data_IF_821416332906
#
_entry.id   IF_821416332906
#
_cell.length_a   1.000
_cell.length_b   1.000
_cell.length_c   1.000
_cell.angle_alpha   90.00
_cell.angle_beta   90.00
_cell.angle_gamma   90.00
#
_symmetry.space_group_name_H-M   'P 1'
#
loop_
_entity.id
_entity.type
_entity.pdbx_description
1 polymer ?
#
# COMPACT_ATOMS: atom_id res chain seq x y z
N UNK A 1 -2.77 -16.15 15.94
CA UNK A 1 -3.75 -14.93 14.98
C UNK A 1 -3.41 -15.23 13.52
N UNK A 2 -3.88 -14.71 12.31
CA UNK A 2 -3.59 -14.27 11.18
C UNK A 2 -3.05 -12.52 11.13
N UNK A 3 -3.71 -12.41 9.81
CA UNK A 3 -3.49 -11.12 9.35
C UNK A 3 -4.02 -9.55 10.51
N UNK A 4 -3.27 -8.50 10.31
CA UNK A 4 -4.09 -7.32 10.97
C UNK A 4 -3.35 -6.31 10.47
N UNK A 5 -4.15 -5.11 10.27
CA UNK A 5 -3.76 -4.30 9.39
C UNK A 5 -5.03 -3.02 9.17
N UNK A 6 -5.03 -1.98 8.08
CA UNK A 6 -6.24 -1.64 7.82
C UNK A 6 -6.37 -0.56 9.21
N UNK A 7 -6.57 -0.52 10.06
CA UNK A 7 -7.24 0.12 11.23
C UNK A 7 -6.33 1.54 11.60
N UNK A 8 -6.83 2.18 12.75
CA UNK A 8 -5.91 3.21 13.19
C UNK A 8 -4.56 2.79 14.10
N UNK A 9 -3.57 3.62 13.74
CA UNK A 9 -2.48 3.50 15.05
C UNK A 9 -2.93 3.23 16.14
N UNK A 10 -4.00 4.08 16.78
CA UNK A 10 -4.61 3.52 18.42
C UNK A 10 -5.10 1.88 18.22
N UNK A 11 -5.90 1.70 17.75
CA UNK A 11 -6.52 0.39 17.23
C UNK A 11 -5.18 -0.95 17.37
N UNK A 12 -4.07 -0.56 16.46
CA UNK A 12 -2.85 -1.62 16.39
C UNK A 12 -2.18 -1.44 17.20
N UNK A 13 -2.14 -0.51 18.34
CA UNK A 13 -1.39 -0.45 19.40
C UNK A 13 -1.91 -1.02 20.15
N UNK A 14 -3.15 -0.95 20.61
CA UNK A 14 -4.24 -1.29 21.51
C UNK A 14 -3.92 -3.31 21.56
N UNK A 15 -4.16 -3.76 20.32
CA UNK A 15 -4.38 -4.97 19.76
C UNK A 15 -3.04 -5.68 19.57
N UNK A 16 -1.74 -5.20 19.62
CA UNK A 16 -0.32 -5.75 19.49
C UNK A 16 0.18 -5.85 21.33
N UNK A 17 -0.40 -4.70 21.83
CA UNK A 17 -0.32 -4.62 23.33
C UNK A 17 -1.43 -6.10 24.39
N UNK A 18 -2.43 -5.90 23.21
CA UNK A 18 -3.29 -7.21 23.89
C UNK A 18 -2.67 -8.33 23.31
N UNK A 19 -2.01 -9.14 22.12
CA UNK A 19 -1.64 -10.11 21.83
C UNK A 19 -0.11 -10.14 22.52
N UNK A 20 0.43 -9.71 22.80
CA UNK A 20 1.74 -9.79 23.76
C UNK A 20 1.40 -10.18 25.04
N UNK A 21 0.32 -9.14 25.67
CA UNK A 21 0.02 -9.53 27.23
C UNK A 21 -0.22 -11.41 27.19
N UNK A 22 -1.08 -11.80 26.15
CA UNK A 22 -1.71 -13.35 26.03
C UNK A 22 -0.75 -14.35 25.11
N UNK A 23 0.85 -13.82 24.83
CA UNK A 23 1.56 -14.53 24.44
C UNK A 23 1.36 -15.45 23.13
N UNK A 24 0.42 -14.21 22.48
CA UNK A 24 0.06 -14.80 21.00
C UNK A 24 0.70 -13.92 19.78
N UNK A 25 1.25 -15.04 19.22
CA UNK A 25 2.06 -14.69 18.02
C UNK A 25 0.85 -13.92 16.56
N UNK A 26 1.23 -12.82 16.12
CA UNK A 26 0.47 -12.53 15.00
C UNK A 26 1.83 -12.04 13.96
N UNK A 27 0.72 -11.86 12.46
CA UNK A 27 1.47 -11.00 11.59
C UNK A 27 0.68 -9.85 10.88
N UNK A 28 1.42 -8.77 10.42
CA UNK A 28 0.47 -7.82 10.01
C UNK A 28 0.65 -7.69 8.55
N UNK A 29 -0.02 -6.81 7.74
CA UNK A 29 -0.59 -6.79 6.37
C UNK A 29 -1.21 -4.93 6.07
N UNK A 30 -0.45 -4.64 5.11
CA UNK A 30 0.77 -4.78 4.78
C UNK A 30 2.03 -4.81 5.01
N UNK A 31 3.17 -5.15 4.50
CA UNK A 31 4.61 -4.52 4.92
C UNK A 31 4.80 -3.21 3.54
N UNK A 32 4.23 -3.17 2.36
CA UNK A 32 4.59 -2.39 1.39
C UNK A 32 3.15 -1.69 0.97
N UNK A 33 2.97 -0.43 1.09
CA UNK A 33 1.64 0.26 0.10
C UNK A 33 2.35 1.27 -0.16
N UNK A 34 1.25 1.87 -1.43
CA UNK A 34 1.59 3.25 -1.71
C UNK A 34 0.90 4.15 -0.72
N UNK A 35 -0.05 4.12 0.17
CA UNK A 35 -0.58 5.23 1.30
C UNK A 35 0.08 4.72 2.92
N UNK A 36 -0.06 5.32 3.79
CA UNK A 36 0.56 5.44 4.81
C UNK A 36 0.53 3.99 6.12
N UNK A 37 -0.85 3.59 5.66
CA UNK A 37 -0.89 2.28 6.49
C UNK A 37 0.08 0.76 5.81
N UNK A 38 0.99 1.35 6.16
CA UNK A 38 1.44 0.52 5.94
C UNK A 38 3.59 0.24 6.65
N UNK A 39 4.14 -0.47 6.38
CA UNK A 39 5.56 -0.26 7.07
C UNK A 39 6.39 0.57 6.31
N UNK A 40 6.35 0.25 5.14
CA UNK A 40 6.93 1.19 4.03
C UNK A 40 6.44 1.37 2.88
N UNK A 41 5.82 2.77 2.75
CA UNK A 41 5.56 3.66 2.03
C UNK A 41 6.35 3.58 0.65
N UNK A 42 5.75 2.86 -0.69
CA UNK A 42 5.80 3.61 -1.78
C UNK A 42 5.68 4.90 -2.29
N UNK A 43 6.64 5.38 -2.96
CA UNK A 43 6.03 6.97 -3.44
C UNK A 43 5.24 6.70 -4.72
N UNK A 44 3.80 7.75 -5.05
CA UNK A 44 3.14 6.95 -5.90
C UNK A 44 3.39 8.05 -7.33
N UNK A 45 3.86 7.60 -8.62
CA UNK A 45 3.99 8.40 -9.22
C UNK A 45 2.95 9.33 -9.59
N UNK A 46 2.99 10.40 -10.20
CA UNK A 46 2.64 12.09 -10.10
C UNK A 46 1.52 11.96 -10.94
N UNK A 47 1.26 11.34 -11.89
CA UNK A 47 0.18 10.63 -13.08
C UNK A 47 -0.54 9.03 -12.73
N UNK A 48 -0.34 8.63 -11.55
CA UNK A 48 -1.14 7.64 -11.12
C UNK A 48 -2.40 7.64 -11.05
N UNK A 49 -2.91 8.56 -10.12
CA UNK A 49 -4.72 8.76 -10.17
C UNK A 49 -5.28 8.61 -11.52
N UNK A 50 -4.92 9.81 -12.16
CA UNK A 50 -5.32 10.18 -13.58
C UNK A 50 -5.26 9.09 -14.64
N UNK A 51 -4.49 7.88 -14.71
CA UNK A 51 -3.63 7.08 -15.28
C UNK A 51 -4.36 6.02 -15.09
N UNK A 52 -3.91 5.15 -14.25
CA UNK A 52 -3.94 3.84 -13.62
C UNK A 52 -5.30 3.66 -13.19
N UNK A 53 -5.38 4.46 -11.66
CA UNK A 53 -6.89 4.42 -10.46
C UNK A 53 -8.03 4.58 -11.63
N UNK A 54 -8.26 5.99 -12.72
CA UNK A 54 -9.14 5.71 -13.75
C UNK A 54 -8.70 4.82 -14.24
N UNK A 55 -8.44 4.42 -14.45
CA UNK A 55 -8.44 3.04 -15.81
C UNK A 55 -8.84 1.53 -15.07
N UNK A 56 -8.63 1.68 -13.77
CA UNK A 56 -9.32 0.86 -13.04
C UNK A 56 -10.62 0.63 -12.31
N UNK A 57 -10.93 2.34 -11.94
CA UNK A 57 -12.66 2.39 -12.25
C UNK A 57 -13.00 2.67 -13.01
N UNK A 58 -12.99 2.53 -14.06
CA UNK A 58 -13.52 2.59 -15.63
C UNK A 58 -14.38 1.35 -15.82
N UNK A 59 -15.38 2.24 -16.38
CA UNK A 59 -16.91 0.61 -17.04
C UNK A 59 -16.02 -0.36 -17.50
N UNK A 60 -16.14 -1.45 -16.62
CA UNK A 60 -15.72 -2.73 -17.53
C UNK A 60 -16.81 -3.49 -17.87
N UNK A 61 -18.14 -3.40 -18.20
CA UNK A 61 -19.61 -3.95 -18.63
C UNK A 61 -19.36 -4.81 -19.64
N UNK A 62 -18.46 -3.84 -20.77
CA UNK A 62 -18.14 -4.90 -21.98
C UNK A 62 -16.53 -4.85 -22.15
N UNK A 63 -16.18 -5.30 -23.20
CA UNK A 63 -14.59 -5.39 -23.57
C UNK A 63 -14.34 -4.18 -24.88
N UNK A 64 -15.56 -3.30 -24.98
CA UNK A 64 -15.61 -2.28 -25.55
C UNK A 64 -15.43 -1.09 -24.89
N UNK A 65 -15.99 -1.01 -24.19
CA UNK A 65 -15.90 0.28 -23.11
C UNK A 65 -14.25 -0.27 -21.95
N UNK A 66 -13.89 -1.16 -21.83
CA UNK A 66 -12.67 -1.44 -21.03
C UNK A 66 -11.48 -1.12 -22.29
N UNK A 67 -11.87 -1.27 -23.57
CA UNK A 67 -10.91 -0.97 -25.13
C UNK A 67 -10.74 0.45 -24.66
N UNK A 68 -12.20 1.34 -24.87
CA UNK A 68 -11.95 3.11 -24.94
C UNK A 68 -11.54 3.36 -23.67
N UNK A 69 -11.73 2.62 -22.11
CA UNK A 69 -11.17 3.39 -20.89
C UNK A 69 -9.40 3.26 -20.97
N UNK A 70 -8.79 2.56 -22.23
CA UNK A 70 -7.53 1.86 -21.87
C UNK A 70 -6.65 3.41 -22.30
N UNK A 71 -5.49 3.49 -21.34
CA UNK A 71 -4.50 4.58 -21.20
C UNK A 71 -3.67 4.49 -22.63
N UNK A 72 -2.83 5.31 -22.98
CA UNK A 72 -2.37 5.28 -23.86
C UNK A 72 -0.84 4.80 -22.86
N UNK A 73 -0.59 3.17 -24.23
CA UNK A 73 0.19 2.45 -23.78
C UNK A 73 1.55 2.63 -23.30
N UNK A 74 2.15 3.29 -23.99
CA UNK A 74 3.83 3.92 -23.52
C UNK A 74 3.08 5.21 -22.16
N UNK A 75 3.01 5.81 -21.75
CA UNK A 75 2.57 6.37 -20.36
C UNK A 75 2.27 5.35 -19.61
N UNK A 76 1.06 4.75 -19.87
CA UNK A 76 1.50 3.68 -18.52
C UNK A 76 1.96 2.65 -18.49
N UNK A 77 2.71 2.61 -19.40
CA UNK A 77 4.26 1.76 -19.17
C UNK A 77 5.40 2.07 -18.48
N UNK A 78 5.47 3.69 -19.26
CA UNK A 78 6.22 4.08 -18.40
C UNK A 78 5.88 4.58 -16.65
N UNK A 79 5.01 4.67 -16.09
CA UNK A 79 3.99 4.64 -15.15
C UNK A 79 4.42 3.13 -14.64
N UNK A 80 3.67 2.60 -14.71
CA UNK A 80 4.81 0.94 -14.06
C UNK A 80 6.02 0.83 -13.95
N UNK A 81 6.65 1.40 -14.96
CA UNK A 81 8.20 0.76 -14.18
C UNK A 81 8.81 1.88 -13.69
N UNK A 82 8.19 3.43 -13.31
CA UNK A 82 8.00 4.26 -12.56
C UNK A 82 7.86 3.53 -11.01
N UNK A 83 6.46 2.94 -11.04
CA UNK A 83 6.34 2.42 -9.47
C UNK A 83 6.95 1.08 -9.13
N UNK A 84 7.80 0.34 -10.24
CA UNK A 84 8.59 -0.30 -9.61
C UNK A 84 9.47 -0.35 -8.98
N UNK A 85 10.42 1.02 -10.06
CA UNK A 85 11.17 1.43 -8.97
C UNK A 85 10.97 2.07 -7.81
N UNK A 86 10.01 2.47 -7.40
CA UNK A 86 9.73 3.42 -6.71
C UNK A 86 9.55 2.53 -5.04
N UNK A 87 9.26 1.06 -5.33
CA UNK A 87 8.61 -0.13 -4.96
C UNK A 87 10.14 -0.82 -4.25
N UNK A 88 11.11 -0.38 -5.24
CA UNK A 88 12.59 -0.90 -4.47
C UNK A 88 12.41 -0.67 -3.16
N UNK A 89 13.19 -1.48 -2.10
CA UNK A 89 13.75 -1.54 -0.61
C UNK A 89 14.02 -0.05 -0.44
N UNK A 90 15.32 0.46 -1.03
CA UNK A 90 15.93 1.64 -0.90
C UNK A 90 15.24 3.22 -1.34
N UNK A 91 14.02 2.88 -2.20
CA UNK A 91 13.25 3.76 -2.80
C UNK A 91 11.88 4.31 -1.89
N UNK A 92 11.32 3.34 -0.99
CA UNK A 92 10.08 3.21 0.25
C UNK A 92 10.88 4.08 0.89
N UNK A 93 9.52 4.85 1.69
CA UNK A 93 9.96 5.21 2.99
C UNK A 93 9.41 4.98 4.23
N UNK A 94 10.17 4.85 5.02
CA UNK A 94 9.66 4.09 6.87
C UNK A 94 8.08 5.26 7.09
N UNK A 95 7.56 4.10 7.47
CA UNK A 95 6.17 4.77 7.78
C UNK A 95 6.50 4.72 9.35
N UNK A 96 6.99 6.15 10.09
CA UNK A 96 7.51 5.84 11.36
C UNK A 96 6.04 5.28 12.58
N UNK A 97 5.20 6.19 11.99
CA UNK A 97 3.70 5.99 12.86
C UNK A 97 3.22 4.70 13.27
N UNK A 98 2.78 3.82 12.16
CA UNK A 98 2.46 2.93 11.64
C UNK A 98 3.47 1.97 12.42
N UNK A 99 5.17 1.65 12.27
CA UNK A 99 6.28 1.30 12.98
C UNK A 99 5.80 1.18 14.47
N UNK A 100 5.91 2.34 14.96
CA UNK A 100 5.57 2.72 16.44
C UNK A 100 4.57 1.96 16.85
N UNK A 101 2.84 2.34 15.93
CA UNK A 101 1.96 1.73 16.82
C UNK A 101 1.78 -0.07 16.67
N UNK A 102 2.56 -0.72 16.19
CA UNK A 102 3.11 -2.07 16.54
C UNK A 102 3.85 -2.42 17.39
N UNK A 103 4.83 -1.13 18.00
CA UNK A 103 5.71 -1.64 19.23
C UNK A 103 7.13 -1.49 18.87
N UNK A 104 7.43 -1.63 17.83
CA UNK A 104 8.90 -1.85 16.63
C UNK A 104 9.36 -0.74 17.13
N UNK A 105 10.81 -0.75 16.70
CA UNK A 105 11.76 0.73 16.78
C UNK A 105 11.68 1.28 15.30
N UNK A 106 11.61 2.47 14.84
CA UNK A 106 11.72 2.55 13.80
C UNK A 106 13.45 3.68 13.81
N UNK A 107 14.37 2.51 13.21
CA UNK A 107 15.21 3.24 12.74
C UNK A 107 15.62 4.26 11.65
#
# INVERSE_FOLDING_TARGET
>A
MGEIGHNTDQWQADFCATMKKANIGYTFWPYKKIDGSCMMGIKKPADWDSTIVKFAEADRSSFDAIRKARPDQEKGKKLLMEFVENAKQKNCVPQTRYILSMGLKAE
#
